data_IF_318160938692
#
_entry.id   IF_318160938692
#
_cell.length_a   1.000
_cell.length_b   1.000
_cell.length_c   1.000
_cell.angle_alpha   90.00
_cell.angle_beta   90.00
_cell.angle_gamma   90.00
#
_symmetry.space_group_name_H-M   'P 1'
#
loop_
_entity.id
_entity.type
_entity.pdbx_description
1 polymer ?
#
# COMPACT_ATOMS: atom_id res chain seq x y z
N UNK A 1 23.53 -6.29 -6.13
CA UNK A 1 24.11 -6.11 -7.36
C UNK A 1 22.92 -7.24 -8.09
N UNK A 2 21.39 -7.37 -7.05
CA UNK A 2 20.92 -8.44 -8.09
C UNK A 2 19.53 -7.57 -8.29
N UNK A 3 19.09 -6.19 -8.76
CA UNK A 3 18.34 -5.79 -8.92
C UNK A 3 18.36 -5.17 -10.36
N UNK A 4 19.60 -4.61 -11.00
CA UNK A 4 19.73 -4.61 -12.27
C UNK A 4 19.62 -5.60 -13.77
N UNK A 5 19.23 -6.87 -13.45
CA UNK A 5 18.92 -7.83 -14.51
C UNK A 5 17.60 -8.09 -14.76
N UNK A 6 16.25 -7.60 -14.41
CA UNK A 6 15.08 -7.67 -14.21
C UNK A 6 14.43 -6.56 -15.13
N UNK A 7 15.74 -5.75 -15.35
CA UNK A 7 15.40 -4.85 -16.48
C UNK A 7 15.08 -4.96 -17.80
N UNK A 8 15.21 -6.22 -18.52
CA UNK A 8 15.75 -6.68 -19.71
C UNK A 8 14.65 -7.63 -20.31
N UNK A 9 13.50 -8.61 -19.35
CA UNK A 9 13.25 -9.49 -20.63
C UNK A 9 11.41 -9.28 -20.05
N UNK A 10 10.76 -8.22 -19.89
CA UNK A 10 9.17 -8.97 -20.25
C UNK A 10 8.86 -7.62 -21.55
N UNK A 11 9.23 -7.96 -22.62
CA UNK A 11 8.77 -7.55 -24.05
C UNK A 11 7.41 -8.34 -24.44
N UNK A 12 5.89 -8.59 -23.54
CA UNK A 12 5.22 -9.63 -24.09
C UNK A 12 3.89 -9.08 -24.61
N UNK A 13 4.29 -8.54 -24.97
CA UNK A 13 3.92 -8.44 -26.50
C UNK A 13 4.24 -6.86 -27.64
N UNK A 14 4.77 -7.33 -28.08
CA UNK A 14 5.04 -6.95 -29.73
C UNK A 14 3.77 -7.38 -30.49
N UNK A 15 2.93 -7.20 -30.06
CA UNK A 15 1.51 -7.21 -31.11
C UNK A 15 0.12 -6.27 -31.11
N UNK A 16 0.76 -4.90 -31.64
CA UNK A 16 0.27 -3.87 -31.70
C UNK A 16 -0.84 -4.03 -33.05
N UNK A 17 -1.79 -4.83 -32.99
CA UNK A 17 -2.76 -4.22 -34.35
C UNK A 17 -3.19 -2.88 -34.88
N UNK A 18 -2.58 -2.19 -33.97
CA UNK A 18 -3.33 -0.22 -33.89
C UNK A 18 -1.91 0.45 -33.18
N UNK A 19 -0.94 0.36 -34.20
CA UNK A 19 -0.30 1.63 -34.56
C UNK A 19 0.23 2.68 -33.09
N UNK A 20 1.92 2.27 -33.13
CA UNK A 20 2.35 3.52 -32.41
C UNK A 20 1.79 4.65 -31.07
N UNK A 21 0.65 3.69 -30.49
CA UNK A 21 0.16 4.35 -29.16
C UNK A 21 0.41 4.16 -28.11
N UNK A 22 1.06 5.38 -27.46
CA UNK A 22 1.66 5.02 -25.86
C UNK A 22 -0.13 5.48 -25.48
N UNK A 23 -0.20 4.38 -24.65
CA UNK A 23 -1.24 3.98 -24.21
C UNK A 23 -0.95 4.56 -22.15
N UNK A 24 -1.68 5.79 -21.44
CA UNK A 24 -1.21 6.25 -20.40
C UNK A 24 -2.53 5.78 -19.88
N UNK A 25 -2.03 5.68 -18.25
CA UNK A 25 -2.70 5.35 -17.20
C UNK A 25 -3.43 6.26 -16.47
N UNK A 26 -4.24 6.91 -16.28
CA UNK A 26 -4.77 7.71 -14.61
C UNK A 26 -4.33 6.72 -13.53
N UNK A 27 -3.98 7.05 -12.83
CA UNK A 27 -4.04 6.56 -11.30
C UNK A 27 -4.88 7.48 -10.53
N UNK A 28 -4.77 6.58 -9.50
CA UNK A 28 -5.47 6.97 -8.19
C UNK A 28 -5.90 9.00 -7.82
N UNK A 29 -4.48 8.93 -7.82
CA UNK A 29 -3.89 10.56 -8.02
C UNK A 29 -4.08 11.41 -9.16
N UNK A 30 -5.03 11.07 -10.08
CA UNK A 30 -5.07 11.97 -10.97
C UNK A 30 -4.13 12.13 -12.64
N UNK A 31 -2.59 11.81 -11.91
CA UNK A 31 -1.90 11.69 -12.68
C UNK A 31 -2.07 10.95 -13.81
N UNK A 32 -1.61 10.97 -15.17
CA UNK A 32 -1.19 10.14 -15.93
C UNK A 32 -0.19 9.52 -16.36
N UNK A 33 0.37 8.56 -16.46
CA UNK A 33 1.61 7.77 -16.52
C UNK A 33 1.25 6.82 -18.07
N UNK A 34 2.67 7.14 -18.21
CA UNK A 34 2.63 5.36 -19.19
C UNK A 34 2.23 4.23 -18.91
N UNK A 35 1.55 3.49 -19.87
CA UNK A 35 1.12 1.96 -19.32
C UNK A 35 2.40 1.01 -19.30
N UNK A 36 2.41 0.34 -18.33
CA UNK A 36 3.82 -0.30 -18.36
C UNK A 36 3.07 -1.92 -17.57
N UNK A 37 3.08 -2.84 -18.29
CA UNK A 37 3.07 -4.44 -18.30
C UNK A 37 3.27 -4.74 -17.44
N UNK A 38 4.68 -4.09 -17.19
CA UNK A 38 5.87 -5.29 -16.33
C UNK A 38 4.86 -5.30 -14.99
N UNK A 39 4.53 -3.97 -14.56
CA UNK A 39 4.06 -3.35 -13.36
C UNK A 39 2.66 -4.79 -12.78
N UNK A 40 1.61 -5.00 -13.88
CA UNK A 40 0.40 -6.14 -13.89
C UNK A 40 1.82 -7.28 -13.23
N UNK A 41 2.28 -8.02 -14.66
CA UNK A 41 3.04 -9.21 -14.03
C UNK A 41 3.73 -9.28 -12.36
N UNK A 42 4.49 -8.24 -12.10
CA UNK A 42 5.18 -8.10 -10.48
C UNK A 42 3.64 -8.40 -9.80
N UNK A 43 2.82 -7.34 -10.03
CA UNK A 43 1.14 -7.74 -8.92
C UNK A 43 0.85 -8.92 -8.86
N UNK A 44 0.92 -9.57 -10.14
CA UNK A 44 0.14 -10.93 -10.20
C UNK A 44 0.95 -12.40 -9.67
N UNK A 45 2.15 -12.04 -9.96
CA UNK A 45 3.15 -13.14 -9.21
C UNK A 45 3.57 -12.80 -7.75
N UNK A 46 3.37 -11.27 -7.20
CA UNK A 46 3.28 -11.25 -5.63
C UNK A 46 2.11 -11.59 -4.69
N UNK A 47 0.80 -11.94 -5.72
CA UNK A 47 -0.43 -12.87 -4.84
C UNK A 47 -0.01 -13.63 -5.27
N UNK A 48 0.26 -14.71 -6.39
CA UNK A 48 0.39 -16.39 -6.28
C UNK A 48 1.53 -16.77 -5.56
N UNK A 49 2.56 -16.02 -5.04
CA UNK A 49 3.65 -16.42 -3.80
C UNK A 49 2.53 -16.10 -2.40
N UNK A 50 1.69 -15.32 -2.51
CA UNK A 50 1.16 -15.10 -0.85
C UNK A 50 0.15 -16.28 -1.37
N UNK A 51 -0.36 -16.79 -2.21
CA UNK A 51 -1.32 -17.82 -2.30
C UNK A 51 -1.04 -18.79 -1.94
N UNK A 52 0.21 -19.07 -2.42
CA UNK A 52 0.99 -20.13 -2.44
C UNK A 52 2.17 -20.43 -0.93
N UNK A 53 1.92 -19.13 0.08
CA UNK A 53 2.47 -19.03 1.31
C UNK A 53 3.96 -18.85 0.99
N UNK A 54 4.40 -18.97 0.07
CA UNK A 54 6.48 -18.38 -0.42
C UNK A 54 6.64 -17.00 0.08
N UNK A 55 7.27 -17.03 0.54
CA UNK A 55 8.32 -16.16 0.71
C UNK A 55 7.88 -15.26 -0.26
N UNK A 56 8.14 -14.14 -1.22
CA UNK A 56 8.53 -13.02 -2.00
C UNK A 56 9.77 -13.01 -2.62
N UNK A 57 11.17 -13.36 -1.72
CA UNK A 57 12.24 -13.43 -1.84
C UNK A 57 12.75 -15.28 -2.23
N UNK A 58 11.21 -16.15 -2.65
CA UNK A 58 11.70 -17.52 -3.58
C UNK A 58 10.85 -17.07 -4.95
N UNK A 59 11.31 -17.54 -5.31
CA UNK A 59 11.53 -17.66 -7.15
C UNK A 59 9.74 -18.30 -6.91
N UNK A 60 9.21 -18.15 -8.23
CA UNK A 60 7.91 -18.94 -8.01
C UNK A 60 8.05 -20.37 -9.07
N UNK A 61 6.92 -21.61 -8.30
CA UNK A 61 7.55 -22.66 -8.57
C UNK A 61 7.28 -22.60 -10.48
N UNK A 62 7.71 -23.53 -10.65
CA UNK A 62 7.83 -23.92 -12.19
C UNK A 62 6.77 -24.55 -12.86
N UNK A 63 6.01 -24.08 -13.69
CA UNK A 63 4.65 -24.10 -14.01
C UNK A 63 3.98 -22.86 -13.42
N UNK A 64 4.06 -22.26 -12.37
CA UNK A 64 2.87 -20.92 -12.16
C UNK A 64 3.89 -19.69 -12.38
N UNK A 65 4.90 -19.56 -12.96
CA UNK A 65 5.04 -18.45 -13.97
C UNK A 65 4.65 -18.09 -15.14
N UNK A 66 4.33 -19.31 -16.15
CA UNK A 66 3.54 -19.65 -16.98
C UNK A 66 2.31 -19.28 -16.82
N UNK A 67 1.20 -19.54 -16.44
CA UNK A 67 0.09 -18.83 -15.85
C UNK A 67 0.09 -17.49 -15.31
N UNK A 68 0.78 -17.26 -14.85
CA UNK A 68 1.02 -15.54 -14.36
C UNK A 68 1.73 -15.03 -15.87
N UNK A 69 2.44 -15.59 -16.48
CA UNK A 69 2.30 -15.16 -17.93
C UNK A 69 1.17 -14.86 -18.68
N UNK A 70 0.43 -15.82 -18.09
CA UNK A 70 -0.87 -15.76 -19.63
C UNK A 70 -1.98 -14.59 -18.83
N UNK A 71 -1.92 -15.16 -17.70
CA UNK A 71 -2.76 -13.62 -16.95
C UNK A 71 -2.44 -12.84 -17.29
N UNK A 72 -1.44 -12.23 -16.95
CA UNK A 72 -0.54 -10.97 -17.47
C UNK A 72 -1.10 -10.47 -18.86
N UNK A 73 -0.84 -11.30 -19.58
CA UNK A 73 -1.46 -10.91 -21.38
C UNK A 73 -3.03 -10.73 -21.09
N UNK A 74 -3.73 -11.77 -20.82
CA UNK A 74 -5.23 -11.56 -21.09
C UNK A 74 -5.58 -10.01 -20.33
N UNK A 75 -4.95 -9.70 -19.02
CA UNK A 75 -5.36 -8.42 -18.27
C UNK A 75 -5.12 -7.45 -19.10
N UNK A 76 -3.96 -7.57 -20.19
CA UNK A 76 -3.60 -6.09 -20.30
C UNK A 76 -4.12 -6.24 -21.91
N UNK A 77 -4.88 -7.39 -22.73
CA UNK A 77 -5.62 -7.09 -23.64
C UNK A 77 -6.53 -6.59 -23.36
N UNK A 78 -7.44 -7.16 -22.63
CA UNK A 78 -8.66 -7.04 -22.12
C UNK A 78 -8.50 -4.99 -21.56
N UNK A 79 -7.93 -4.67 -21.29
CA UNK A 79 -7.39 -3.29 -20.67
C UNK A 79 -7.21 -2.17 -21.94
N UNK A 80 -6.81 -3.25 -22.65
CA UNK A 80 -6.07 -1.77 -23.80
C UNK A 80 -7.67 -2.02 -24.92
N UNK A 81 -8.13 -3.32 -24.73
CA UNK A 81 -9.42 -3.21 -25.57
C UNK A 81 -11.02 -2.00 -25.17
N UNK A 82 -10.28 -2.25 -23.74
CA UNK A 82 -11.65 -1.00 -23.35
C UNK A 82 -10.89 0.68 -23.65
N UNK A 83 -9.43 0.78 -23.35
CA UNK A 83 -8.99 1.74 -23.88
C UNK A 83 -9.66 2.29 -25.68
N UNK A 84 -9.16 1.27 -26.30
CA UNK A 84 -9.38 1.75 -27.58
C UNK A 84 -10.81 2.30 -28.26
N UNK A 85 -11.54 1.90 -27.01
CA UNK A 85 -13.05 1.73 -27.20
C UNK A 85 -13.03 3.54 -26.20
N UNK A 86 -12.47 3.91 -26.27
CA UNK A 86 -12.57 5.58 -25.75
C UNK A 86 -12.97 5.38 -24.10
N UNK A 87 -12.88 4.54 -23.39
CA UNK A 87 -12.66 4.69 -21.92
C UNK A 87 -11.42 4.94 -21.69
N UNK A 88 -11.33 5.90 -20.64
CA UNK A 88 -10.42 5.91 -20.21
C UNK A 88 -9.65 5.20 -19.01
N UNK A 89 -8.40 4.74 -19.47
CA UNK A 89 -8.04 3.75 -18.65
C UNK A 89 -7.41 4.28 -17.40
N UNK A 90 -8.34 3.99 -16.35
CA UNK A 90 -7.85 4.00 -14.94
C UNK A 90 -6.87 2.51 -14.10
N UNK A 91 -6.45 3.09 -13.57
CA UNK A 91 -6.26 1.93 -12.40
C UNK A 91 -6.81 1.17 -11.56
N UNK A 92 -7.94 1.63 -10.96
CA UNK A 92 -8.83 0.48 -10.75
C UNK A 92 -9.92 0.00 -12.26
N UNK A 93 -9.44 0.42 -13.23
CA UNK A 93 -10.03 -0.59 -14.51
C UNK A 93 -8.97 -1.54 -14.47
N UNK A 94 -7.73 -1.62 -14.97
CA UNK A 94 -7.09 -2.51 -14.84
C UNK A 94 -7.08 -3.35 -14.07
N UNK A 95 -6.86 -3.20 -12.43
CA UNK A 95 -7.11 -3.78 -11.55
C UNK A 95 -8.62 -4.78 -11.71
N UNK A 96 -9.51 -3.76 -11.65
CA UNK A 96 -10.73 -4.95 -12.24
C UNK A 96 -10.51 -5.88 -13.28
N UNK A 97 -10.29 -5.76 -14.81
CA UNK A 97 -9.63 -6.50 -15.42
C UNK A 97 -8.62 -7.73 -14.92
N UNK A 98 -7.76 -7.98 -13.62
CA UNK A 98 -6.66 -8.57 -13.37
C UNK A 98 -7.47 -9.49 -12.59
N UNK A 99 -8.42 -8.99 -11.42
CA UNK A 99 -9.46 -9.61 -10.97
C UNK A 99 -10.68 -10.78 -11.42
N UNK A 100 -10.99 -10.16 -13.00
CA UNK A 100 -11.65 -10.76 -13.54
C UNK A 100 -10.98 -11.60 -14.30
N UNK A 101 -9.91 -11.53 -14.96
CA UNK A 101 -9.62 -12.85 -15.45
C UNK A 101 -8.60 -13.76 -14.26
N UNK A 102 -8.20 -13.59 -13.27
CA UNK A 102 -7.80 -14.01 -12.30
C UNK A 102 -9.01 -15.40 -11.85
N UNK A 103 -10.49 -15.16 -11.82
CA UNK A 103 -11.43 -15.44 -11.31
C UNK A 103 -12.04 -16.47 -12.70
N UNK A 104 -11.96 -15.96 -14.03
CA UNK A 104 -12.23 -16.92 -15.02
C UNK A 104 -11.14 -17.85 -15.33
N UNK A 105 -9.90 -17.43 -14.79
CA UNK A 105 -8.63 -18.85 -15.00
C UNK A 105 -9.22 -19.57 -13.90
N UNK A 106 -10.10 -19.65 -12.69
CA UNK A 106 -10.11 -20.80 -12.13
C UNK A 106 -9.74 -20.25 -10.03
N UNK A 107 -8.60 -19.45 -10.75
CA UNK A 107 -7.45 -18.92 -9.42
C UNK A 107 -8.30 -18.28 -8.15
N UNK A 108 -9.56 -18.64 -8.08
CA UNK A 108 -9.97 -17.89 -6.90
C UNK A 108 -9.50 -17.70 -5.83
N UNK A 109 -8.40 -18.40 -5.25
CA UNK A 109 -7.82 -18.44 -4.05
C UNK A 109 -6.80 -16.90 -4.29
N UNK A 110 -6.11 -16.79 -4.99
CA UNK A 110 -5.02 -15.97 -5.93
C UNK A 110 -6.15 -14.94 -5.70
N UNK A 111 -7.14 -14.71 -6.51
CA UNK A 111 -7.94 -13.55 -6.55
C UNK A 111 -8.58 -13.03 -5.34
N UNK A 112 -8.67 -14.07 -4.49
CA UNK A 112 -9.01 -13.68 -2.88
C UNK A 112 -7.79 -12.94 -2.30
N UNK A 113 -6.82 -13.58 -2.10
CA UNK A 113 -5.10 -12.58 -1.69
C UNK A 113 -5.22 -11.55 -2.07
N UNK A 114 -5.44 -11.07 -3.81
CA UNK A 114 -5.23 -10.19 -4.61
C UNK A 114 -5.93 -9.42 -4.26
N UNK A 115 -7.03 -9.59 -4.03
CA UNK A 115 -8.13 -8.41 -3.50
C UNK A 115 -8.28 -8.05 -1.89
N UNK A 116 -7.18 -8.95 -0.96
CA UNK A 116 -6.75 -8.58 0.37
C UNK A 116 -6.01 -7.69 0.36
N UNK A 117 -5.04 -8.07 -0.57
CA UNK A 117 -3.79 -7.02 -0.49
C UNK A 117 -4.05 -5.87 -1.30
N UNK A 118 -4.93 -5.88 -2.31
CA UNK A 118 -5.54 -4.55 -2.41
C UNK A 118 -6.13 -3.22 -1.64
N UNK A 119 -7.05 -3.94 -1.07
CA UNK A 119 -7.61 -3.65 0.25
C UNK A 119 -6.89 -3.19 1.67
N UNK A 120 -5.68 -3.86 2.02
CA UNK A 120 -4.53 -3.52 2.48
C UNK A 120 -3.71 -2.66 2.31
N UNK A 121 -3.33 -2.73 0.94
CA UNK A 121 -2.26 -1.67 0.49
C UNK A 121 -3.20 -0.11 0.45
N UNK A 122 -4.53 -0.31 -0.01
CA UNK A 122 -5.38 0.81 0.31
C UNK A 122 -5.57 1.66 1.31
N UNK A 123 -5.57 0.58 2.80
CA UNK A 123 -5.93 0.75 3.75
C UNK A 123 -4.24 1.60 4.60
N UNK A 124 -3.62 0.96 4.05
CA UNK A 124 -1.72 1.41 4.02
C UNK A 124 -1.40 2.38 3.81
N UNK A 125 -2.22 2.78 2.39
CA UNK A 125 -1.57 4.38 2.04
C UNK A 125 -2.44 5.22 2.94
N UNK A 126 -3.78 5.02 3.06
CA UNK A 126 -4.58 5.81 3.76
C UNK A 126 -3.76 6.44 5.47
N UNK A 127 -3.13 5.01 5.70
CA UNK A 127 -2.72 5.10 6.78
C UNK A 127 -1.15 5.57 7.32
N UNK A 128 -0.60 5.34 6.15
CA UNK A 128 1.23 6.13 6.51
C UNK A 128 0.67 7.69 6.36
N UNK A 129 -0.12 8.18 5.56
CA UNK A 129 -0.14 9.71 5.59
C UNK A 129 1.09 9.66 4.10
N UNK A 130 1.79 8.43 3.27
CA UNK A 130 2.73 8.27 2.38
C UNK A 130 2.29 8.72 1.02
N UNK A 131 2.46 9.79 0.76
CA UNK A 131 2.71 10.58 -0.54
C UNK A 131 4.34 10.43 -0.81
N UNK A 132 4.39 9.16 -1.14
CA UNK A 132 5.58 8.97 -2.19
C UNK A 132 5.83 7.79 -2.30
N UNK A 133 5.54 6.37 -3.39
CA UNK A 133 5.84 6.12 -4.49
C UNK A 133 4.71 6.84 -5.21
N UNK A 134 4.89 8.02 -6.26
CA UNK A 134 3.86 8.17 -7.16
C UNK A 134 3.30 9.22 -6.56
N UNK A 135 3.86 10.49 -6.50
CA UNK A 135 3.41 12.08 -5.99
C UNK A 135 2.05 12.99 -6.43
N UNK A 136 1.23 13.60 -5.39
CA UNK A 136 0.10 14.19 -5.52
C UNK A 136 -0.06 15.07 -4.14
N UNK A 137 -0.77 15.76 -4.59
CA UNK A 137 -1.77 17.43 -3.55
C UNK A 137 -2.74 17.19 -3.68
N UNK A 138 -3.09 16.36 -2.37
CA UNK A 138 -4.33 16.63 -1.56
C UNK A 138 -4.67 16.76 -0.08
N UNK A 139 -5.24 18.02 0.54
CA UNK A 139 -5.36 17.34 1.72
C UNK A 139 -4.02 17.36 2.91
N UNK A 140 -3.47 18.07 3.10
CA UNK A 140 -2.52 17.71 4.13
C UNK A 140 -3.30 17.91 5.38
N UNK A 141 -3.49 17.03 6.30
CA UNK A 141 -3.96 17.54 7.63
C UNK A 141 -3.16 18.01 8.46
N UNK A 142 -3.52 19.46 8.94
CA UNK A 142 -3.34 20.29 9.67
C UNK A 142 -3.00 20.50 10.86
N UNK A 143 -1.96 20.07 11.82
CA UNK A 143 -1.88 20.18 13.25
C UNK A 143 -1.76 21.82 13.50
N UNK A 144 -2.84 21.51 14.39
CA UNK A 144 -2.77 23.58 14.83
C UNK A 144 -2.33 23.42 16.34
N UNK A 145 -1.27 24.65 16.09
CA UNK A 145 -0.60 24.78 17.18
C UNK A 145 -1.51 25.65 18.57
N UNK A 146 -0.96 25.49 19.73
CA UNK A 146 -1.67 26.72 20.85
C UNK A 146 -1.53 28.55 20.25
N UNK A 147 -0.45 28.36 19.47
CA UNK A 147 -0.29 29.64 18.90
C UNK A 147 -1.05 29.84 18.04
N UNK A 148 -1.97 29.22 17.27
CA UNK A 148 -2.60 29.41 15.99
C UNK A 148 -1.79 28.94 15.10
N UNK A 149 -0.79 28.47 14.88
CA UNK A 149 0.26 28.10 13.94
C UNK A 149 -0.41 27.02 13.33
N UNK A 150 -0.20 26.30 12.26
CA UNK A 150 -0.87 25.51 11.06
C UNK A 150 -0.03 24.61 10.44
N UNK A 151 0.64 23.85 10.88
CA UNK A 151 1.60 22.94 10.17
C UNK A 151 1.37 21.70 9.96
N UNK A 152 1.58 21.01 8.69
CA UNK A 152 1.17 19.86 8.34
C UNK A 152 1.55 18.75 9.13
N UNK A 153 0.45 18.17 9.11
CA UNK A 153 0.80 16.29 9.83
C UNK A 153 2.41 15.97 9.65
N UNK A 154 2.93 15.63 10.26
CA UNK A 154 4.29 14.60 9.71
C UNK A 154 3.79 13.13 10.20
N UNK A 155 3.56 12.54 9.48
CA UNK A 155 3.53 10.75 9.31
C UNK A 155 4.36 9.82 9.78
N UNK A 156 5.71 10.78 9.19
CA UNK A 156 6.94 10.28 9.47
C UNK A 156 7.23 10.23 11.23
N UNK A 157 7.28 11.41 11.78
CA UNK A 157 7.12 11.79 13.11
C UNK A 157 6.75 10.50 13.74
N UNK A 158 5.38 10.29 13.93
CA UNK A 158 3.90 9.35 14.22
C UNK A 158 4.76 8.13 14.27
N UNK A 159 5.42 7.61 13.24
CA UNK A 159 5.86 6.53 12.75
C UNK A 159 7.31 5.88 13.23
N UNK A 160 7.98 6.98 13.52
CA UNK A 160 9.11 6.79 14.82
C UNK A 160 8.85 6.55 15.66
N UNK A 161 8.04 7.31 16.25
CA UNK A 161 7.35 7.26 17.75
C UNK A 161 7.18 6.35 18.12
N UNK A 162 5.76 5.48 17.07
CA UNK A 162 5.42 4.39 17.50
C UNK A 162 6.36 2.91 17.41
N UNK A 163 7.43 3.16 16.20
CA UNK A 163 8.28 2.37 16.29
C UNK A 163 9.37 2.08 17.41
N UNK A 164 9.88 3.22 17.92
CA UNK A 164 10.95 3.61 19.36
C UNK A 164 9.94 2.61 20.36
N UNK A 165 9.17 2.92 20.42
CA UNK A 165 7.65 2.51 21.96
C UNK A 165 7.77 0.62 21.40
N UNK A 166 8.13 0.07 20.56
CA UNK A 166 7.72 -1.11 19.70
C UNK A 166 9.04 -1.46 19.84
N UNK A 167 10.08 -0.88 20.21
CA UNK A 167 11.97 -1.64 20.39
C UNK A 167 11.60 -2.99 21.27
N UNK A 168 12.54 -3.87 21.02
CA UNK A 168 12.67 -5.14 21.88
C UNK A 168 11.00 -5.70 22.05
N UNK A 169 10.40 -5.53 21.48
CA UNK A 169 8.45 -6.26 21.21
C UNK A 169 8.19 -6.17 19.91
N UNK A 170 9.19 -6.30 18.84
CA UNK A 170 8.80 -6.91 17.38
C UNK A 170 8.23 -7.65 17.24
N UNK A 171 8.52 -8.98 17.83
CA UNK A 171 7.78 -10.19 17.39
C UNK A 171 6.31 -10.40 17.86
N UNK A 172 5.78 -9.44 19.14
CA UNK A 172 4.41 -9.34 19.52
C UNK A 172 3.95 -8.25 18.95
N UNK A 173 4.44 -7.03 19.29
CA UNK A 173 3.74 -5.82 18.96
C UNK A 173 4.30 -5.56 17.40
N UNK A 174 3.13 -5.15 16.42
CA UNK A 174 2.77 -4.59 15.55
C UNK A 174 2.72 -3.13 15.63
N UNK A 175 4.07 -2.76 15.14
CA UNK A 175 3.91 -1.06 14.84
C UNK A 175 2.80 0.05 13.64
N UNK A 176 3.28 -1.32 12.69
CA UNK A 176 2.08 -0.90 11.23
C UNK A 176 0.63 -0.69 12.14
N UNK A 177 0.34 -1.49 12.91
CA UNK A 177 -1.16 -1.93 13.63
C UNK A 177 -1.55 -0.59 14.17
N UNK A 178 -0.95 -0.52 15.26
CA UNK A 178 -0.85 1.12 16.43
C UNK A 178 -0.71 2.09 15.22
N UNK A 179 0.70 2.49 13.73
CA UNK A 179 0.35 3.68 13.24
C UNK A 179 -1.32 3.60 12.63
N UNK A 180 -1.78 2.99 12.27
CA UNK A 180 -3.01 2.32 11.24
C UNK A 180 -4.16 3.25 12.12
N UNK A 181 -4.00 2.34 13.66
CA UNK A 181 -5.58 2.54 14.21
C UNK A 181 -5.04 4.37 14.83
N UNK A 182 -3.80 5.20 14.96
CA UNK A 182 -3.65 5.76 15.41
C UNK A 182 -4.24 7.06 14.05
N UNK A 183 -3.55 7.05 12.62
CA UNK A 183 -4.32 7.88 12.01
C UNK A 183 -5.50 7.61 11.33
N UNK A 184 -6.39 6.66 11.47
CA UNK A 184 -7.69 6.79 11.64
C UNK A 184 -8.21 7.42 11.87
N UNK A 185 -7.84 8.00 13.80
CA UNK A 185 -8.74 8.70 14.45
C UNK A 185 -8.00 10.48 14.85
N UNK A 186 -7.26 10.66 13.35
CA UNK A 186 -6.43 11.89 13.57
C UNK A 186 -7.70 12.77 12.41
N UNK A 187 -7.82 14.09 12.69
CA UNK A 187 -8.90 14.71 12.49
C UNK A 187 -8.18 16.23 11.75
N UNK A 188 -8.79 16.68 10.52
CA UNK A 188 -7.50 18.22 10.48
C UNK A 188 -7.68 19.25 11.82
N UNK A 189 -6.77 19.98 11.63
CA UNK A 189 -6.71 20.48 12.91
C UNK A 189 -6.64 20.14 14.40
N UNK A 190 -5.89 18.67 14.01
CA UNK A 190 -5.53 17.80 15.30
C UNK A 190 -4.73 18.62 15.96
N UNK A 191 -4.44 18.80 17.32
CA UNK A 191 -3.49 19.10 18.15
C UNK A 191 -2.18 18.61 18.77
N UNK A 192 -1.14 19.00 18.79
CA UNK A 192 -0.08 17.98 19.17
C UNK A 192 -0.28 16.71 20.21
N UNK A 193 -1.08 17.26 21.07
CA UNK A 193 -1.15 16.59 22.44
C UNK A 193 -1.98 15.10 21.83
N UNK A 194 -3.17 15.64 21.01
CA UNK A 194 -4.60 14.68 20.67
C UNK A 194 -3.67 13.55 19.85
N UNK A 195 -2.32 13.64 19.08
CA UNK A 195 -2.01 13.34 18.64
C UNK A 195 -1.41 11.57 19.34
N UNK A 196 -0.33 12.40 20.36
CA UNK A 196 0.06 11.70 21.40
C UNK A 196 -0.71 10.47 21.88
N UNK A 197 -2.24 11.61 22.76
CA UNK A 197 -3.06 10.63 22.72
C UNK A 197 -3.73 9.69 22.10
N UNK A 198 -3.91 10.05 20.43
CA UNK A 198 -4.59 8.80 19.98
C UNK A 198 -3.48 7.82 19.73
N UNK A 199 -2.06 8.11 19.63
CA UNK A 199 -0.82 6.98 19.40
C UNK A 199 -1.41 6.22 20.80
N UNK A 200 -1.54 6.61 22.16
CA UNK A 200 -1.45 5.42 23.65
C UNK A 200 -3.05 5.13 23.09
N UNK A 201 -4.09 5.82 22.74
CA UNK A 201 -5.28 4.89 22.70
C UNK A 201 -5.24 3.67 21.98
N UNK A 202 -4.51 4.06 20.83
CA UNK A 202 -4.11 2.87 19.40
C UNK A 202 -3.50 1.23 20.32
N UNK A 203 -2.44 2.13 20.76
CA UNK A 203 -1.99 0.94 21.68
C UNK A 203 -2.48 0.28 22.95
N UNK A 204 -3.40 0.89 23.33
CA UNK A 204 -4.65 0.44 24.86
C UNK A 204 -5.48 -0.64 23.64
N UNK A 205 -6.21 -0.05 22.86
CA UNK A 205 -7.18 -1.03 22.37
C UNK A 205 -6.72 -2.80 22.01
N UNK A 206 -5.09 -2.53 21.79
CA UNK A 206 -4.72 -3.85 21.77
C UNK A 206 -4.37 -4.75 22.78
N UNK A 207 -4.41 -4.23 23.71
CA UNK A 207 -4.29 -5.02 25.03
C UNK A 207 -4.84 -6.41 25.21
N UNK A 208 -5.37 -6.32 25.03
CA UNK A 208 -6.56 -7.79 24.87
C UNK A 208 -6.52 -8.24 23.93
N UNK A 209 -5.72 -8.04 22.81
CA UNK A 209 -5.04 -9.37 21.88
C UNK A 209 -3.85 -9.78 22.44
N UNK A 210 -3.04 -8.87 22.71
CA UNK A 210 -1.78 -8.79 23.15
C UNK A 210 -1.10 -8.49 24.73
N UNK A 211 -0.86 -8.70 25.28
CA UNK A 211 -0.56 -7.86 26.83
C UNK A 211 0.60 -7.43 26.31
N UNK A 212 1.46 -7.45 25.22
CA UNK A 212 2.77 -6.44 25.37
C UNK A 212 2.58 -5.11 24.74
N UNK A 213 1.57 -4.75 24.10
CA UNK A 213 0.91 -3.47 24.03
C UNK A 213 0.63 -2.76 25.15
N UNK A 214 0.62 -2.89 26.25
CA UNK A 214 0.78 -2.70 27.80
C UNK A 214 2.02 -1.61 28.05
N UNK A 215 2.99 -2.31 27.24
CA UNK A 215 4.63 -1.20 27.66
C UNK A 215 4.54 -0.57 26.13
N UNK A 216 4.20 -0.56 25.52
CA UNK A 216 4.42 0.13 24.03
C UNK A 216 3.30 1.45 24.55
N UNK A 217 1.96 1.19 25.27
CA UNK A 217 1.36 2.24 25.60
C UNK A 217 1.89 3.28 26.77
N UNK A 218 2.75 2.34 27.48
CA UNK A 218 3.48 3.32 28.71
C UNK A 218 4.78 3.86 28.27
N UNK A 219 5.13 3.64 27.29
CA UNK A 219 6.69 4.06 26.40
C UNK A 219 6.33 5.60 25.71
N UNK A 220 4.84 5.19 25.44
CA UNK A 220 4.31 6.28 24.45
C UNK A 220 4.10 7.20 25.20
N UNK A 221 3.37 7.18 26.64
CA UNK A 221 2.95 7.67 28.25
C UNK A 221 4.02 8.46 27.93
N UNK A 222 5.21 7.94 28.27
CA UNK A 222 6.58 8.56 28.97
C UNK A 222 7.08 9.95 28.26
N UNK A 223 7.47 9.14 26.84
CA UNK A 223 7.28 10.40 25.58
C UNK A 223 6.61 11.94 25.61
N UNK A 224 5.22 11.62 25.88
CA UNK A 224 4.24 12.67 25.53
C UNK A 224 4.76 13.51 27.09
N UNK A 225 4.98 13.02 28.35
CA UNK A 225 5.38 13.48 29.85
C UNK A 225 6.39 14.30 29.69
N UNK A 226 7.70 13.63 28.71
CA UNK A 226 9.00 14.42 28.43
C UNK A 226 8.52 15.93 27.79
N UNK A 227 7.94 15.27 26.29
CA UNK A 227 7.99 16.52 25.42
C UNK A 227 7.05 17.66 26.46
N UNK A 228 6.06 17.62 27.50
CA UNK A 228 5.04 18.73 28.12
C UNK A 228 6.85 19.24 28.67
N UNK A 229 7.39 18.45 29.77
CA UNK A 229 8.52 18.88 30.96
C UNK A 229 9.18 19.78 30.02
N UNK A 230 9.84 19.54 28.88
CA UNK A 230 10.59 20.52 27.85
C UNK A 230 10.09 21.70 27.08
#
# INVERSE_FOLDING_TARGET
MQNEELDGQLHLANIDPLHNRQFTVRKRDGRIVPFDETRIFLALESAFKASAGISQSKPLPEGAESEVLQLTKAAVKESLRRAVRGEMLEIELIQDCVETELMSAGHHNTARRYILYREERRRARALRGDRAIDGQLQTQLFVSGADGSREPLDPQGIRRDIIHACRGLEDRCSWQAVAQETVRNLYDGVRPDEISQAMIFAAKARVELEPAYTFVAARLLLNRIYRQAL
#
